data_IF_616032274736
#
_entry.id   IF_616032274736
#
_cell.length_a   1.000
_cell.length_b   1.000
_cell.length_c   1.000
_cell.angle_alpha   90.00
_cell.angle_beta   90.00
_cell.angle_gamma   90.00
#
_symmetry.space_group_name_H-M   'P 1'
#
loop_
_entity.id
_entity.type
_entity.pdbx_description
1 polymer ?
#
# COMPACT_ATOMS: atom_id res chain seq x y z
N UNK A 1 -29.29 18.19 -16.14
CA UNK A 1 -28.93 17.56 -15.47
C UNK A 1 -28.83 16.24 -15.83
N UNK A 2 -30.09 14.91 -15.80
CA UNK A 2 -29.95 13.69 -16.75
C UNK A 2 -29.25 13.29 -17.90
N UNK A 3 -29.52 14.23 -18.86
CA UNK A 3 -29.39 14.14 -19.95
C UNK A 3 -27.59 14.40 -20.14
N UNK A 4 -27.08 15.20 -19.27
CA UNK A 4 -25.93 15.49 -19.27
C UNK A 4 -25.10 13.74 -18.64
N UNK A 5 -25.87 13.43 -17.55
CA UNK A 5 -25.21 12.31 -16.77
C UNK A 5 -24.99 11.12 -17.63
N UNK A 6 -26.32 10.73 -18.61
CA UNK A 6 -26.26 9.90 -19.67
C UNK A 6 -25.30 9.85 -20.77
N UNK A 7 -24.95 11.33 -20.98
CA UNK A 7 -23.96 11.26 -21.67
C UNK A 7 -22.61 10.67 -21.74
N UNK A 8 -22.39 10.79 -20.63
CA UNK A 8 -20.68 10.72 -19.90
C UNK A 8 -21.05 9.16 -20.15
N UNK A 9 -21.73 8.63 -19.84
CA UNK A 9 -21.89 6.85 -20.18
C UNK A 9 -22.05 6.27 -21.33
N UNK A 10 -22.86 7.01 -22.68
CA UNK A 10 -22.43 6.86 -23.38
C UNK A 10 -21.35 7.32 -24.12
N UNK A 11 -20.39 7.84 -24.00
CA UNK A 11 -19.61 8.96 -24.00
C UNK A 11 -17.80 7.78 -23.54
N UNK A 12 -18.23 6.95 -22.78
CA UNK A 12 -17.43 5.98 -22.20
C UNK A 12 -17.36 5.00 -23.24
N UNK A 13 -18.92 4.13 -23.47
CA UNK A 13 -18.90 2.85 -24.34
C UNK A 13 -18.72 3.38 -26.13
N UNK A 14 -18.73 4.40 -26.43
CA UNK A 14 -18.19 5.26 -27.95
C UNK A 14 -16.59 5.28 -28.03
N UNK A 15 -15.58 5.30 -26.76
CA UNK A 15 -14.72 5.91 -26.93
C UNK A 15 -13.92 4.48 -26.20
N UNK A 16 -13.25 3.67 -26.91
CA UNK A 16 -12.14 2.79 -26.32
C UNK A 16 -11.45 2.75 -25.45
N UNK A 17 -10.79 4.05 -25.48
CA UNK A 17 -9.44 4.27 -24.70
C UNK A 17 -10.38 4.37 -23.75
N UNK A 18 -11.05 5.37 -23.26
CA UNK A 18 -11.94 5.82 -21.94
C UNK A 18 -12.69 4.48 -21.22
N UNK A 19 -13.14 3.33 -22.25
CA UNK A 19 -13.62 2.11 -21.16
C UNK A 19 -12.66 1.32 -20.98
N UNK A 20 -11.66 1.58 -21.66
CA UNK A 20 -10.41 0.65 -21.30
C UNK A 20 -10.04 1.58 -19.38
N UNK A 21 -9.61 2.49 -19.76
CA UNK A 21 -9.11 3.47 -18.11
C UNK A 21 -10.31 2.91 -16.81
N UNK A 22 -11.72 3.24 -17.45
CA UNK A 22 -12.35 3.25 -16.55
C UNK A 22 -13.10 2.38 -16.23
N UNK A 23 -13.00 0.98 -16.65
CA UNK A 23 -13.70 0.01 -16.86
C UNK A 23 -12.53 -1.67 -16.95
N UNK A 24 -11.98 -1.47 -17.69
CA UNK A 24 -11.13 -2.51 -18.10
C UNK A 24 -9.77 -2.47 -16.70
N UNK A 25 -9.06 -1.04 -16.73
CA UNK A 25 -8.11 -0.67 -15.82
C UNK A 25 -8.68 -1.89 -14.70
N UNK A 26 -9.23 -1.26 -13.92
CA UNK A 26 -10.02 -1.56 -12.72
C UNK A 26 -10.22 -3.37 -12.55
N UNK A 27 -10.96 -3.82 -13.57
CA UNK A 27 -10.70 -5.02 -13.36
C UNK A 27 -9.51 -5.85 -13.76
N UNK A 28 -8.78 -5.67 -14.49
CA UNK A 28 -7.40 -6.14 -14.81
C UNK A 28 -6.18 -6.01 -13.72
N UNK A 29 -6.42 -4.68 -12.92
CA UNK A 29 -5.78 -4.57 -11.92
C UNK A 29 -6.09 -5.46 -10.66
N UNK A 30 -7.62 -5.76 -10.52
CA UNK A 30 -8.24 -6.65 -9.53
C UNK A 30 -8.02 -7.82 -9.26
N UNK A 31 -7.15 -8.44 -11.03
CA UNK A 31 -6.66 -9.68 -10.88
C UNK A 31 -5.31 -9.89 -10.93
N UNK A 32 -4.97 -8.65 -11.82
CA UNK A 32 -3.27 -9.00 -11.70
C UNK A 32 -2.85 -8.92 -10.52
N UNK A 33 -3.04 -7.92 -9.44
CA UNK A 33 -2.41 -7.31 -8.67
C UNK A 33 -2.58 -8.28 -7.44
N UNK A 34 -3.51 -8.72 -7.29
CA UNK A 34 -3.38 -10.12 -5.93
C UNK A 34 -2.58 -11.42 -7.35
N UNK A 35 -2.75 -11.66 -7.70
CA UNK A 35 -1.79 -13.02 -8.84
C UNK A 35 -0.50 -12.61 -8.16
N UNK A 36 0.48 -11.74 -8.31
CA UNK A 36 1.53 -10.73 -8.63
C UNK A 36 2.23 -11.13 -7.21
N UNK A 37 0.90 -10.87 -5.92
CA UNK A 37 1.57 -11.20 -4.26
C UNK A 37 0.69 -12.02 -4.14
N UNK A 38 0.30 -13.03 -4.84
CA UNK A 38 -0.73 -14.16 -4.15
C UNK A 38 0.22 -15.09 -3.58
N UNK A 39 1.86 -14.80 -3.22
CA UNK A 39 2.58 -15.84 -2.57
C UNK A 39 2.74 -14.93 -0.80
N UNK A 40 2.09 -13.76 -0.59
CA UNK A 40 1.80 -13.43 0.44
C UNK A 40 2.67 -12.78 1.01
N UNK A 41 3.62 -13.39 1.61
CA UNK A 41 4.73 -14.15 2.90
C UNK A 41 6.27 -14.53 1.48
N UNK A 42 7.18 -13.62 1.71
CA UNK A 42 8.09 -14.21 0.73
C UNK A 42 8.82 -15.55 1.71
N UNK A 43 8.68 -16.64 1.38
CA UNK A 43 8.87 -17.97 1.97
C UNK A 43 10.76 -18.53 1.17
N UNK A 44 11.05 -18.94 1.94
CA UNK A 44 12.36 -19.19 1.48
C UNK A 44 13.56 -18.60 1.01
N UNK A 45 13.47 -17.61 1.96
CA UNK A 45 14.87 -16.33 1.14
C UNK A 45 15.93 -16.86 1.70
N UNK A 46 16.63 -16.81 0.59
CA UNK A 46 18.47 -17.61 0.76
C UNK A 46 19.38 -16.60 1.68
N UNK A 47 19.48 -17.35 3.04
CA UNK A 47 20.38 -17.17 3.73
C UNK A 47 21.63 -18.02 3.76
N UNK A 48 22.85 -17.38 4.21
CA UNK A 48 24.10 -17.37 4.22
C UNK A 48 24.64 -17.63 5.97
N UNK A 49 25.23 -18.71 6.46
CA UNK A 49 25.75 -18.93 7.66
C UNK A 49 27.43 -18.84 8.15
N UNK A 50 27.90 -18.12 8.46
CA UNK A 50 29.04 -18.32 8.97
C UNK A 50 29.07 -18.92 10.56
N UNK A 51 29.50 -19.70 10.77
CA UNK A 51 29.30 -20.68 12.22
C UNK A 51 31.13 -20.72 12.43
N UNK A 52 31.54 -19.89 13.17
CA UNK A 52 32.41 -19.80 13.88
C UNK A 52 32.83 -20.27 15.72
N UNK A 53 31.72 -20.91 15.96
CA UNK A 53 31.78 -21.57 16.86
C UNK A 53 31.98 -22.87 16.91
N UNK A 54 31.33 -23.40 15.99
CA UNK A 54 30.96 -24.64 15.94
C UNK A 54 30.73 -25.59 16.15
N UNK A 55 29.76 -25.24 17.50
CA UNK A 55 29.55 -26.15 19.00
C UNK A 55 28.16 -26.80 18.53
N UNK A 56 27.75 -27.71 19.36
CA UNK A 56 26.28 -28.62 19.06
C UNK A 56 25.18 -26.97 19.18
N UNK A 57 25.48 -26.21 20.01
CA UNK A 57 24.46 -25.22 20.30
C UNK A 57 24.48 -23.80 19.12
N UNK A 58 25.39 -23.70 18.23
CA UNK A 58 25.47 -22.80 17.44
C UNK A 58 24.69 -23.95 16.32
N UNK A 59 24.82 -25.64 15.58
CA UNK A 59 24.37 -26.36 14.83
C UNK A 59 22.83 -26.33 15.27
N UNK A 60 22.34 -26.16 16.75
CA UNK A 60 20.98 -26.06 16.79
C UNK A 60 20.76 -24.99 16.11
N UNK A 61 21.14 -23.62 16.89
CA UNK A 61 20.29 -22.31 16.37
C UNK A 61 20.53 -22.55 14.67
N UNK A 62 21.33 -22.43 13.82
CA UNK A 62 20.87 -22.94 12.54
C UNK A 62 19.95 -23.85 11.85
N UNK A 63 20.08 -25.17 12.71
CA UNK A 63 18.85 -25.78 12.21
C UNK A 63 17.12 -24.97 12.79
N UNK A 64 17.01 -24.58 13.74
CA UNK A 64 15.85 -23.51 14.00
C UNK A 64 15.86 -23.06 12.78
N UNK A 65 16.55 -21.97 12.76
CA UNK A 65 16.53 -20.96 11.52
C UNK A 65 15.99 -21.88 10.38
N UNK A 66 16.94 -22.54 9.99
CA UNK A 66 16.33 -23.82 8.40
C UNK A 66 15.21 -24.24 8.91
N UNK A 67 14.16 -24.44 10.02
CA UNK A 67 13.08 -25.23 10.32
C UNK A 67 11.94 -23.85 9.65
N UNK A 68 12.46 -22.60 9.70
CA UNK A 68 11.29 -21.74 9.57
C UNK A 68 11.08 -21.27 8.08
N UNK A 69 9.58 -21.08 7.44
CA UNK A 69 9.76 -20.93 6.50
C UNK A 69 9.98 -19.36 5.38
N UNK A 70 10.14 -18.86 6.68
CA UNK A 70 10.97 -17.87 5.95
C UNK A 70 12.75 -18.21 5.56
N UNK A 71 12.73 -18.84 5.53
CA UNK A 71 14.36 -19.22 5.80
C UNK A 71 14.67 -20.48 4.79
N UNK A 72 16.08 -20.38 3.74
CA UNK A 72 16.21 -21.37 3.21
C UNK A 72 17.83 -20.86 3.11
N UNK A 73 18.92 -21.88 3.77
CA UNK A 73 19.87 -22.25 3.74
C UNK A 73 20.57 -22.62 2.92
N UNK A 74 21.76 -21.34 2.20
CA UNK A 74 22.10 -22.00 0.70
C UNK A 74 23.33 -22.15 0.76
N UNK A 75 24.25 -21.96 1.89
CA UNK A 75 25.32 -22.17 1.84
C UNK A 75 26.25 -21.87 3.60
N UNK A 76 27.09 -22.53 4.26
CA UNK A 76 27.40 -22.29 5.06
C UNK A 76 29.48 -22.03 4.81
N UNK A 77 29.55 -20.76 5.24
CA UNK A 77 30.70 -19.89 4.90
C UNK A 77 31.77 -20.06 5.66
N UNK A 78 33.27 -19.89 5.62
CA UNK A 78 34.00 -19.63 6.25
C UNK A 78 34.25 -18.51 7.36
N UNK A 79 34.29 -17.46 6.28
CA UNK A 79 34.44 -15.99 7.05
C UNK A 79 33.17 -14.62 6.56
N UNK A 80 32.99 -14.13 7.40
CA UNK A 80 32.32 -13.10 7.15
C UNK A 80 32.72 -11.95 5.83
N UNK A 81 33.36 -12.22 5.50
CA UNK A 81 33.66 -11.35 4.26
C UNK A 81 33.03 -11.99 2.97
N UNK A 82 33.25 -13.81 2.99
CA UNK A 82 32.54 -14.33 1.92
C UNK A 82 30.96 -13.94 2.34
N UNK A 83 30.46 -14.13 3.58
CA UNK A 83 29.31 -13.52 3.37
C UNK A 83 28.79 -12.23 3.14
N UNK A 84 29.56 -11.44 3.03
CA UNK A 84 29.83 -9.68 2.31
C UNK A 84 29.52 -10.25 0.66
N UNK A 85 30.10 -10.67 0.12
CA UNK A 85 30.49 -11.04 -1.23
C UNK A 85 29.00 -11.77 -1.77
N UNK A 86 29.06 -12.35 -1.21
CA UNK A 86 27.43 -13.02 -1.48
C UNK A 86 26.13 -12.78 -1.17
N UNK A 87 26.36 -11.58 -0.47
CA UNK A 87 24.94 -10.41 0.01
C UNK A 87 25.45 -9.36 -1.27
N UNK A 88 26.28 -9.00 -1.73
CA UNK A 88 26.55 -7.98 -2.87
C UNK A 88 26.54 -8.65 -4.03
N UNK A 89 27.00 -9.75 -4.02
CA UNK A 89 26.55 -10.29 -5.45
C UNK A 89 25.05 -10.99 -5.44
N UNK A 90 24.16 -10.58 -4.50
CA UNK A 90 23.07 -11.36 -4.73
C UNK A 90 22.21 -12.85 -4.61
N UNK A 91 23.64 -13.25 -4.42
CA UNK A 91 23.71 -14.73 -3.88
C UNK A 91 22.78 -15.20 -2.33
N UNK A 92 22.76 -14.52 -1.61
CA UNK A 92 22.21 -14.34 -0.57
C UNK A 92 21.54 -12.96 0.02
N UNK A 93 19.92 -13.16 0.71
CA UNK A 93 19.77 -12.01 1.28
C UNK A 93 19.53 -11.40 2.70
N UNK A 94 20.12 -12.65 3.71
CA UNK A 94 20.49 -12.26 4.57
C UNK A 94 21.63 -13.33 5.17
N UNK A 95 22.59 -13.01 5.85
CA UNK A 95 23.41 -13.55 6.65
C UNK A 95 23.48 -13.61 8.30
N UNK A 96 23.22 -15.07 8.92
CA UNK A 96 23.81 -15.74 10.23
C UNK A 96 25.20 -15.23 10.23
N UNK A 97 26.25 -14.46 11.21
CA UNK A 97 27.33 -14.93 11.66
C UNK A 97 27.28 -15.12 13.26
N UNK A 98 27.53 -16.45 13.34
CA UNK A 98 27.58 -17.00 15.50
C UNK A 98 29.49 -16.83 15.35
N UNK A 99 29.85 -15.72 16.69
CA UNK A 99 30.98 -15.92 16.60
C UNK A 99 31.40 -16.28 17.30
N UNK A 100 33.04 -16.77 17.88
CA UNK A 100 33.72 -17.86 18.30
C UNK A 100 33.56 -17.45 20.09
N UNK A 101 32.69 -18.59 20.80
CA UNK A 101 32.62 -18.55 22.07
C UNK A 101 30.93 -18.59 22.48
N UNK A 102 30.32 -18.46 21.68
CA UNK A 102 28.60 -17.95 21.53
C UNK A 102 28.62 -19.31 22.30
N UNK A 103 28.83 -20.24 22.22
CA UNK A 103 28.15 -21.53 23.17
C UNK A 103 28.48 -21.61 24.57
N UNK A 104 29.95 -21.18 25.18
CA UNK A 104 30.60 -20.61 25.97
C UNK A 104 29.80 -19.93 26.90
N UNK A 105 29.02 -18.38 26.42
CA UNK A 105 28.60 -17.22 26.94
C UNK A 105 27.16 -18.44 27.40
N UNK A 106 26.61 -18.86 26.91
CA UNK A 106 25.31 -19.25 27.04
C UNK A 106 25.51 -20.79 28.17
N UNK A 107 26.12 -21.19 28.02
CA UNK A 107 26.55 -22.11 29.14
C UNK A 107 27.12 -21.83 30.61
N UNK A 108 27.49 -19.78 30.69
CA UNK A 108 27.82 -18.95 32.10
C UNK A 108 26.85 -18.14 32.10
N UNK A 109 25.15 -18.29 31.23
CA UNK A 109 24.38 -17.53 31.45
C UNK A 109 24.59 -15.87 30.64
N UNK A 110 25.75 -15.95 30.39
CA UNK A 110 25.97 -14.82 29.80
C UNK A 110 25.21 -14.68 28.30
N UNK A 111 24.94 -13.49 27.80
CA UNK A 111 24.38 -12.99 26.42
C UNK A 111 24.88 -13.71 25.02
N UNK A 112 24.55 -14.74 24.88
CA UNK A 112 25.54 -15.25 22.94
C UNK A 112 25.29 -14.05 21.72
N UNK A 113 26.45 -13.67 21.80
CA UNK A 113 26.00 -12.56 20.56
C UNK A 113 25.93 -13.24 19.50
N UNK A 114 24.49 -12.81 18.51
CA UNK A 114 24.75 -13.30 16.99
C UNK A 114 24.58 -11.89 16.41
N UNK A 115 25.54 -12.53 14.62
CA UNK A 115 24.88 -10.90 14.61
C UNK A 115 24.20 -11.05 13.05
N UNK A 116 23.49 -10.66 12.70
CA UNK A 116 22.42 -10.66 11.50
C UNK A 116 22.57 -9.49 10.53
N UNK A 117 22.98 -9.97 9.61
CA UNK A 117 22.86 -8.90 8.06
C UNK A 117 22.45 -9.43 7.29
N UNK A 118 21.30 -8.18 6.89
CA UNK A 118 20.54 -8.33 5.67
C UNK A 118 21.06 -7.31 4.57
N UNK A 119 20.16 -7.67 3.42
CA UNK A 119 20.39 -6.57 2.06
C UNK A 119 20.10 -5.88 2.04
N UNK A 120 20.52 -4.37 1.73
CA UNK A 120 19.53 -3.23 1.76
C UNK A 120 19.27 -3.24 0.13
N UNK A 121 19.83 -3.91 -0.59
CA UNK A 121 19.30 -4.42 -2.07
C UNK A 121 17.37 -4.79 -1.88
N UNK A 122 17.93 -5.68 -1.26
CA UNK A 122 16.28 -6.52 -1.12
C UNK A 122 15.65 -6.42 0.26
N UNK A 123 15.32 -5.31 0.54
CA UNK A 123 14.37 -4.61 1.70
C UNK A 123 13.78 -5.82 1.94
N UNK A 124 12.57 -6.50 1.32
CA UNK A 124 11.32 -7.43 1.66
C UNK A 124 12.06 -8.59 2.02
N UNK A 125 12.62 -8.89 1.25
CA UNK A 125 13.85 -10.54 1.45
C UNK A 125 14.38 -10.37 2.65
N UNK A 126 14.87 -9.16 2.58
CA UNK A 126 16.16 -9.40 3.79
C UNK A 126 15.33 -9.35 4.98
N UNK A 127 14.32 -8.78 4.71
CA UNK A 127 13.66 -8.37 6.63
C UNK A 127 12.77 -9.18 7.20
N UNK A 128 12.10 -9.90 5.41
CA UNK A 128 11.38 -11.14 6.24
C UNK A 128 12.51 -12.62 6.72
N UNK A 129 13.95 -12.76 6.16
CA UNK A 129 14.69 -13.58 6.79
C UNK A 129 15.27 -13.15 8.17
N UNK A 130 15.31 -11.54 7.76
CA UNK A 130 15.88 -10.94 9.36
C UNK A 130 14.46 -11.23 10.27
N UNK A 131 13.85 -11.74 10.27
CA UNK A 131 12.65 -12.06 11.34
C UNK A 131 12.24 -13.39 11.55
N UNK A 132 12.90 -14.21 11.15
CA UNK A 132 12.78 -16.01 11.06
C UNK A 132 13.54 -16.32 11.35
N UNK A 133 15.11 -15.55 11.23
CA UNK A 133 15.91 -16.02 12.08
C UNK A 133 16.03 -15.49 13.53
N UNK A 134 15.06 -14.18 13.84
CA UNK A 134 14.91 -13.61 15.00
C UNK A 134 13.96 -14.53 15.53
N UNK A 135 13.09 -15.07 15.08
CA UNK A 135 12.22 -16.39 15.60
C UNK A 135 12.97 -17.19 16.57
N UNK A 136 13.81 -17.55 15.55
CA UNK A 136 14.53 -18.97 16.16
C UNK A 136 15.44 -18.62 17.08
N UNK A 137 16.22 -17.34 17.34
CA UNK A 137 16.81 -16.77 17.91
C UNK A 137 16.23 -16.66 19.41
N UNK A 138 14.90 -16.01 19.63
CA UNK A 138 14.08 -15.79 20.29
C UNK A 138 13.69 -17.34 21.46
N UNK A 139 13.19 -17.95 19.96
CA UNK A 139 13.10 -19.41 20.63
C UNK A 139 14.37 -20.25 21.46
N UNK A 140 15.45 -20.21 20.86
CA UNK A 140 16.85 -20.53 21.67
C UNK A 140 16.82 -20.38 22.58
N UNK A 141 16.81 -18.98 23.18
CA UNK A 141 16.91 -17.77 24.16
C UNK A 141 16.18 -18.73 25.49
N UNK A 142 15.01 -18.94 25.02
CA UNK A 142 13.53 -18.68 25.47
C UNK A 142 14.16 -20.03 26.34
N UNK A 143 14.26 -21.77 25.31
CA UNK A 143 15.06 -22.94 25.77
C UNK A 143 16.52 -23.00 26.83
N UNK A 144 17.08 -21.84 26.81
CA UNK A 144 18.29 -21.86 27.11
C UNK A 144 17.71 -21.11 28.64
N UNK A 145 17.03 -19.95 28.87
CA UNK A 145 16.74 -19.37 29.69
C UNK A 145 15.54 -20.35 31.01
N UNK A 146 14.79 -21.37 30.49
CA UNK A 146 13.94 -22.45 30.77
C UNK A 146 14.90 -23.26 31.73
N UNK A 147 15.97 -24.18 30.96
CA UNK A 147 16.99 -25.39 31.32
C UNK A 147 18.28 -23.93 31.95
N UNK A 148 17.73 -23.21 32.31
CA UNK A 148 18.86 -22.82 33.49
C UNK A 148 17.94 -22.34 34.55
N UNK A 149 16.95 -22.09 34.55
CA UNK A 149 15.95 -22.28 35.52
C UNK A 149 15.52 -23.18 36.19
N UNK A 150 15.52 -24.32 35.53
CA UNK A 150 15.45 -25.84 36.17
C UNK A 150 16.93 -26.24 36.51
N UNK A 151 17.68 -25.84 36.30
CA UNK A 151 19.11 -26.21 36.95
C UNK A 151 19.11 -25.64 38.61
N UNK A 152 18.79 -24.86 38.50
CA UNK A 152 18.44 -23.70 39.76
C UNK A 152 17.14 -23.72 40.70
N UNK A 153 16.71 -24.85 40.34
CA UNK A 153 15.56 -24.60 41.49
C UNK A 153 14.41 -24.86 40.80
N UNK A 154 12.97 -24.95 41.33
CA UNK A 154 11.45 -24.30 41.05
C UNK A 154 11.64 -22.79 40.30
N UNK A 155 11.25 -23.18 38.86
CA UNK A 155 11.47 -22.16 37.84
C UNK A 155 9.95 -20.91 38.30
N UNK A 156 10.60 -20.02 38.85
CA UNK A 156 9.57 -18.75 38.57
C UNK A 156 9.47 -18.58 36.85
N UNK A 157 7.76 -18.40 36.64
CA UNK A 157 7.39 -18.09 34.99
C UNK A 157 8.50 -16.90 34.35
N UNK A 158 8.99 -16.99 33.25
CA UNK A 158 9.67 -15.56 33.03
C UNK A 158 9.13 -14.98 33.50
N UNK A 159 9.43 -13.59 33.77
CA UNK A 159 9.33 -12.23 34.20
C UNK A 159 8.86 -11.32 32.79
N UNK A 160 8.75 -11.39 31.83
CA UNK A 160 8.75 -11.00 30.38
C UNK A 160 8.34 -11.90 29.45
N UNK A 161 7.17 -12.26 29.32
CA UNK A 161 7.32 -12.74 27.48
C UNK A 161 6.46 -11.65 26.71
N UNK A 162 7.33 -11.98 25.63
CA UNK A 162 6.58 -11.43 24.49
C UNK A 162 6.43 -12.11 23.85
N UNK A 163 4.55 -11.62 23.20
CA UNK A 163 3.38 -12.14 22.29
C UNK A 163 3.65 -10.98 21.79
N UNK A 164 3.50 -11.50 20.33
CA UNK A 164 3.70 -10.59 18.95
C UNK A 164 2.18 -11.26 18.34
N UNK A 165 1.59 -9.84 18.00
CA UNK A 165 -0.24 -10.43 17.31
C UNK A 165 0.49 -9.41 16.05
N UNK A 166 0.14 -9.58 15.14
CA UNK A 166 -0.24 -9.16 13.48
C UNK A 166 -1.77 -8.59 14.06
N UNK A 167 -1.89 -7.06 13.69
CA UNK A 167 -3.16 -6.45 13.81
C UNK A 167 -3.42 -5.90 12.53
N UNK A 168 -4.91 -5.80 12.13
CA UNK A 168 -5.13 -5.29 10.78
C UNK A 168 -4.61 -5.97 9.84
N UNK A 169 -3.64 -6.63 9.77
CA UNK A 169 -3.15 -7.30 8.65
C UNK A 169 -2.55 -8.91 9.09
N UNK A 170 -3.74 -9.74 9.43
CA UNK A 170 -3.41 -11.24 10.29
C UNK A 170 -2.98 -12.37 9.67
N UNK A 171 -2.87 -12.02 8.06
CA UNK A 171 -1.96 -13.03 7.51
C UNK A 171 -0.77 -12.29 7.10
N UNK A 172 -0.19 -10.77 7.59
CA UNK A 172 1.40 -10.43 7.66
C UNK A 172 1.66 -10.54 6.00
N UNK A 173 0.96 -10.78 5.15
CA UNK A 173 1.36 -10.32 3.78
C UNK A 173 1.43 -9.23 3.34
N UNK A 174 2.38 -9.01 2.46
CA UNK A 174 2.66 -7.92 1.81
C UNK A 174 1.41 -7.14 0.90
N UNK A 175 0.92 -8.13 0.19
CA UNK A 175 -0.07 -7.69 -0.63
C UNK A 175 -1.36 -7.57 -0.07
N UNK A 176 -1.54 -7.60 1.23
CA UNK A 176 -2.79 -7.82 2.00
C UNK A 176 -2.23 -6.57 2.80
N UNK A 177 -1.08 -6.12 3.01
CA UNK A 177 -1.09 -4.73 3.60
C UNK A 177 -0.86 -3.65 2.29
N UNK A 178 -0.42 -3.81 1.10
CA UNK A 178 -0.22 -3.00 0.21
C UNK A 178 -1.58 -2.56 -0.69
N UNK A 179 -2.03 -3.64 -1.44
CA UNK A 179 -3.53 -3.72 -2.39
C UNK A 179 -4.58 -2.86 -1.75
N UNK A 180 -5.06 -3.05 -0.58
CA UNK A 180 -6.23 -2.31 -0.80
C UNK A 180 -5.85 -0.51 -0.47
N UNK A 181 -5.02 -0.35 -0.43
CA UNK A 181 -4.42 1.63 -0.59
C UNK A 181 -4.17 1.65 -2.35
N UNK A 182 -3.93 0.82 -2.60
CA UNK A 182 -3.43 0.90 -4.28
C UNK A 182 -4.53 0.52 -5.06
N UNK A 183 -5.77 0.03 -4.33
CA UNK A 183 -6.97 0.02 -5.29
C UNK A 183 -7.56 0.96 -5.49
N UNK A 184 -7.65 1.99 -3.87
CA UNK A 184 -8.43 3.69 -4.42
C UNK A 184 -7.38 4.30 -4.87
N UNK A 185 -6.08 4.22 -5.27
CA UNK A 185 -5.15 4.90 -6.09
C UNK A 185 -5.72 4.69 -7.49
N UNK A 186 -6.06 3.17 -7.87
CA UNK A 186 -6.46 3.18 -9.11
C UNK A 186 -8.36 3.53 -9.31
N UNK A 187 -8.62 4.02 -8.66
CA UNK A 187 -10.01 4.35 -8.33
C UNK A 187 -9.65 5.62 -9.04
N UNK A 188 -8.54 6.72 -8.32
CA UNK A 188 -8.73 7.90 -8.32
C UNK A 188 -8.17 8.10 -9.61
N UNK A 189 -7.05 7.25 -10.17
CA UNK A 189 -6.40 7.26 -11.15
C UNK A 189 -6.83 6.99 -12.78
N UNK A 190 -8.02 5.91 -12.52
CA UNK A 190 -8.64 5.83 -13.90
C UNK A 190 -9.99 6.68 -14.03
N UNK A 191 -10.32 7.10 -12.74
CA UNK A 191 -10.92 8.45 -13.16
C UNK A 191 -10.88 9.56 -13.90
N UNK A 192 -9.08 10.04 -12.88
CA UNK A 192 -8.48 11.11 -13.55
C UNK A 192 -8.09 11.40 -15.31
N UNK A 193 -7.79 9.84 -15.64
CA UNK A 193 -7.07 9.51 -17.09
C UNK A 193 -8.43 9.58 -17.85
N UNK A 194 -9.58 8.42 -17.46
CA UNK A 194 -10.19 8.48 -18.32
C UNK A 194 -11.56 9.56 -18.71
N UNK A 195 -12.13 10.17 -17.50
CA UNK A 195 -13.27 11.59 -17.94
C UNK A 195 -12.54 12.39 -18.01
N UNK A 196 -10.72 12.76 -18.24
CA UNK A 196 -10.20 14.27 -18.68
C UNK A 196 -9.97 13.36 -20.12
N UNK A 197 -9.49 12.38 -20.72
CA UNK A 197 -9.50 11.75 -21.98
C UNK A 197 -10.85 12.37 -22.23
N UNK A 198 -12.19 11.65 -22.25
CA UNK A 198 -13.59 11.89 -22.99
C UNK A 198 -13.82 13.78 -23.03
N UNK A 199 -13.32 14.08 -22.06
CA UNK A 199 -13.55 15.85 -22.37
C UNK A 199 -12.58 16.76 -23.04
N UNK A 200 -11.39 16.41 -23.20
CA UNK A 200 -10.44 16.59 -23.99
C UNK A 200 -11.05 16.41 -25.31
N UNK A 201 -11.62 15.02 -25.86
CA UNK A 201 -11.63 14.52 -27.09
C UNK A 201 -12.97 15.06 -27.71
N UNK A 202 -14.04 15.59 -26.77
CA UNK A 202 -15.18 16.22 -26.88
C UNK A 202 -14.77 17.96 -27.64
N UNK A 203 -13.72 18.36 -26.56
CA UNK A 203 -13.07 19.77 -27.10
C UNK A 203 -12.03 19.54 -28.26
N UNK A 204 -11.70 19.06 -28.24
CA UNK A 204 -10.81 18.65 -30.00
C UNK A 204 -12.07 18.32 -30.78
N UNK A 205 -12.62 17.50 -30.96
CA UNK A 205 -14.00 17.60 -31.57
C UNK A 205 -14.45 18.81 -32.10
N UNK A 206 -15.20 19.21 -30.75
CA UNK A 206 -15.72 20.83 -31.10
C UNK A 206 -15.08 22.08 -31.30
N UNK A 207 -13.75 21.55 -31.71
CA UNK A 207 -13.06 22.97 -31.84
C UNK A 207 -12.84 24.40 -30.76
N UNK A 208 -13.32 24.01 -30.06
CA UNK A 208 -13.90 24.75 -28.85
C UNK A 208 -14.38 24.10 -27.31
N UNK A 209 -14.17 25.13 -26.02
CA UNK A 209 -14.37 25.23 -24.92
C UNK A 209 -15.84 24.39 -25.03
N UNK A 210 -15.85 24.03 -24.01
CA UNK A 210 -16.81 22.99 -23.36
C UNK A 210 -17.41 23.95 -22.80
N UNK A 211 -19.51 24.38 -22.64
CA UNK A 211 -19.63 25.28 -22.32
C UNK A 211 -20.84 24.41 -21.62
N UNK A 212 -21.12 24.12 -20.46
CA UNK A 212 -22.40 23.67 -19.81
C UNK A 212 -23.50 24.84 -18.80
N UNK A 213 -24.79 23.92 -18.46
CA UNK A 213 -25.46 25.22 -17.32
C UNK A 213 -24.86 24.30 -16.09
N UNK A 214 -25.00 25.27 -15.00
CA UNK A 214 -24.90 24.68 -13.95
C UNK A 214 -25.67 23.22 -13.21
N UNK A 215 -26.91 22.85 -13.94
CA UNK A 215 -27.51 21.66 -13.65
C UNK A 215 -26.81 20.54 -14.69
N UNK A 216 -26.36 20.84 -15.64
CA UNK A 216 -25.42 19.89 -16.70
C UNK A 216 -24.23 19.80 -15.87
N UNK A 217 -23.43 20.42 -15.51
CA UNK A 217 -22.25 20.80 -14.62
C UNK A 217 -22.54 19.35 -13.72
N UNK A 218 -23.90 19.65 -12.97
CA UNK A 218 -24.54 18.66 -11.47
C UNK A 218 -23.69 17.38 -12.03
N UNK A 219 -24.98 16.89 -13.43
CA UNK A 219 -24.64 16.20 -13.91
C UNK A 219 -23.64 14.95 -14.40
N UNK A 220 -22.42 15.74 -14.83
CA UNK A 220 -21.41 15.44 -14.88
C UNK A 220 -20.89 15.17 -13.37
N UNK A 221 -20.91 15.66 -12.84
CA UNK A 221 -20.36 15.91 -11.07
C UNK A 221 -20.80 14.20 -10.89
N UNK A 222 -22.50 14.37 -10.71
CA UNK A 222 -23.35 13.63 -10.33
C UNK A 222 -22.45 11.56 -11.35
N UNK A 223 -22.10 11.92 -12.40
CA UNK A 223 -21.98 10.89 -13.02
C UNK A 223 -20.36 10.16 -13.03
N UNK A 224 -19.63 11.35 -12.98
CA UNK A 224 -18.08 10.98 -12.34
C UNK A 224 -18.59 9.81 -10.66
N UNK A 225 -18.87 10.82 -9.56
CA UNK A 225 -19.27 10.08 -8.45
C UNK A 225 -19.61 8.81 -8.45
N UNK A 226 -20.40 8.42 -9.82
CA UNK A 226 -21.55 7.09 -9.93
C UNK A 226 -19.86 6.47 -9.96
N UNK A 227 -19.17 6.71 -11.23
CA UNK A 227 -18.83 6.07 -11.53
C UNK A 227 -17.24 5.32 -10.59
N UNK A 228 -17.05 6.31 -9.82
CA UNK A 228 -15.89 6.10 -8.80
C UNK A 228 -16.51 5.82 -8.20
N UNK A 229 -18.03 5.53 -7.15
CA UNK A 229 -18.65 4.95 -6.42
C UNK A 229 -18.57 3.77 -6.65
N UNK A 230 -19.11 3.26 -7.81
CA UNK A 230 -18.81 1.62 -8.48
C UNK A 230 -17.83 1.00 -8.46
N UNK A 231 -16.74 1.67 -8.96
CA UNK A 231 -15.28 1.38 -8.75
C UNK A 231 -14.45 1.14 -7.56
N UNK A 232 -15.61 1.92 -6.10
CA UNK A 232 -14.99 1.86 -4.59
C UNK A 232 -15.79 0.41 -4.23
N UNK A 233 -17.07 0.52 -4.83
CA UNK A 233 -17.76 -0.62 -4.15
C UNK A 233 -17.10 -2.02 -4.92
N UNK A 234 -16.81 -1.90 -6.18
CA UNK A 234 -15.88 -3.25 -6.88
C UNK A 234 -15.09 -3.21 -5.90
N UNK A 235 -14.05 -2.74 -5.75
CA UNK A 235 -12.91 -3.44 -4.94
C UNK A 235 -13.29 -3.32 -3.49
N UNK A 236 -13.91 -2.26 -2.52
CA UNK A 236 -14.06 -2.67 -1.28
C UNK A 236 -15.29 -4.05 -1.27
N UNK A 237 -15.78 -3.56 -1.81
CA UNK A 237 -16.87 -4.92 -1.78
C UNK A 237 -16.41 -6.34 -2.27
N UNK A 238 -16.74 -6.63 -3.32
CA UNK A 238 -16.53 -7.77 -4.51
C UNK A 238 -14.72 -8.10 -4.35
N UNK A 239 -14.04 -7.25 -4.40
CA UNK A 239 -12.72 -7.91 -4.92
C UNK A 239 -11.79 -8.14 -3.82
N UNK A 240 -12.24 -7.37 -2.72
CA UNK A 240 -11.45 -7.78 -1.35
C UNK A 240 -12.22 -9.32 -0.30
N UNK A 241 -13.56 -8.72 -0.77
CA UNK A 241 -14.06 -10.30 -0.39
C UNK A 241 -13.59 -11.73 -1.58
N UNK A 242 -13.31 -11.28 -2.35
CA UNK A 242 -13.34 -12.52 -3.47
C UNK A 242 -11.50 -13.23 -3.14
N UNK A 243 -11.08 -12.12 -3.08
CA UNK A 243 -9.42 -11.89 -2.64
C UNK A 243 -9.04 -12.75 -1.39
N UNK A 244 -10.18 -12.92 -0.29
CA UNK A 244 -10.19 -12.52 1.22
C UNK A 244 -8.77 -11.57 1.71
N UNK A 245 -8.94 -10.37 1.78
CA UNK A 245 -7.99 -9.73 1.90
C UNK A 245 -9.29 -9.37 3.45
N UNK A 246 -7.66 -8.70 4.31
CA UNK A 246 -8.32 -8.36 5.65
C UNK A 246 -9.46 -7.15 5.48
N UNK A 247 -10.35 -7.38 6.43
CA UNK A 247 -11.68 -6.13 6.37
C UNK A 247 -11.40 -5.62 7.48
N UNK A 248 -11.78 -4.50 8.05
CA UNK A 248 -11.93 -4.42 9.87
C UNK A 248 -13.58 -4.38 10.01
N UNK A 249 -14.01 -4.29 10.97
CA UNK A 249 -15.45 -4.66 11.36
C UNK A 249 -16.13 -2.97 11.55
N UNK A 250 -15.81 -1.65 10.64
CA UNK A 250 -16.11 -0.47 10.64
C UNK A 250 -17.96 -0.92 10.25
N UNK A 251 -18.58 0.46 10.58
CA UNK A 251 -20.06 0.61 10.52
C UNK A 251 -20.02 0.84 8.99
N UNK A 252 -20.64 -0.11 8.60
CA UNK A 252 -20.84 0.38 6.49
C UNK A 252 -21.09 1.93 6.12
N UNK A 253 -22.13 2.15 7.47
CA UNK A 253 -22.59 3.97 6.96
C UNK A 253 -21.46 4.44 7.08
N UNK A 254 -20.18 4.80 8.30
CA UNK A 254 -18.94 5.16 8.19
C UNK A 254 -18.07 4.86 7.12
N UNK A 255 -17.79 3.85 6.57
CA UNK A 255 -17.16 3.60 5.30
C UNK A 255 -17.81 4.31 4.38
N UNK A 256 -19.05 4.04 3.77
CA UNK A 256 -19.79 4.89 2.58
C UNK A 256 -19.87 6.64 2.90
N UNK A 257 -19.45 6.85 4.16
CA UNK A 257 -19.65 8.36 4.05
C UNK A 257 -18.26 9.03 3.84
N UNK A 258 -16.99 8.14 4.47
CA UNK A 258 -15.87 8.40 3.79
C UNK A 258 -15.48 7.98 2.43
N UNK A 259 -16.23 6.77 1.87
CA UNK A 259 -15.79 6.64 0.18
C UNK A 259 -17.00 7.98 -0.48
N UNK A 260 -18.05 8.25 0.27
CA UNK A 260 -18.59 9.57 -0.92
C UNK A 260 -17.47 10.70 -0.74
N UNK A 261 -17.48 11.52 0.50
CA UNK A 261 -15.84 12.14 0.29
C UNK A 261 -14.95 11.97 -0.33
N UNK A 262 -14.25 10.95 -0.08
CA UNK A 262 -12.79 11.01 -1.55
C UNK A 262 -13.82 10.95 -2.64
N UNK A 263 -14.77 10.14 -3.02
CA UNK A 263 -15.11 10.49 -4.86
C UNK A 263 -15.58 11.73 -4.84
N UNK A 264 -16.32 12.37 -4.36
CA UNK A 264 -16.55 13.91 -4.28
C UNK A 264 -15.13 14.44 -4.71
N UNK A 265 -14.25 14.75 -3.50
CA UNK A 265 -13.07 15.39 -3.97
C UNK A 265 -12.74 14.82 -5.19
N UNK A 266 -12.34 13.49 -5.17
CA UNK A 266 -11.68 13.05 -6.78
C UNK A 266 -12.53 13.91 -7.96
N UNK A 267 -13.91 13.49 -8.57
CA UNK A 267 -15.18 13.90 -9.13
C UNK A 267 -14.92 15.73 -9.88
N UNK A 268 -14.60 16.25 -8.30
CA UNK A 268 -14.47 17.89 -8.18
C UNK A 268 -13.07 18.19 -8.92
N UNK A 269 -11.75 17.27 -8.44
CA UNK A 269 -10.41 17.24 -8.93
C UNK A 269 -10.40 17.05 -11.15
N UNK A 270 -11.36 15.99 -10.70
CA UNK A 270 -11.03 15.52 -12.32
C UNK A 270 -12.22 16.66 -13.10
N UNK A 271 -13.15 17.20 -12.31
CA UNK A 271 -13.44 17.84 -13.72
C UNK A 271 -13.26 19.37 -13.76
N UNK A 272 -12.06 20.16 -13.03
CA UNK A 272 -11.42 20.59 -12.75
C UNK A 272 -9.96 20.82 -14.00
N UNK A 273 -9.82 19.58 -14.26
CA UNK A 273 -8.57 19.17 -14.37
C UNK A 273 -9.30 18.83 -16.30
N UNK A 274 -10.14 18.37 -16.08
CA UNK A 274 -11.20 18.33 -17.69
C UNK A 274 -11.62 19.38 -17.76
N UNK A 275 -11.49 20.70 -17.07
CA UNK A 275 -11.55 21.84 -18.05
C UNK A 275 -10.43 22.93 -18.56
N UNK A 276 -9.35 22.10 -18.08
CA UNK A 276 -7.58 22.56 -18.58
C UNK A 276 -7.25 21.67 -19.85
N UNK A 277 -7.98 20.71 -20.46
CA UNK A 277 -6.72 20.21 -21.47
C UNK A 277 -7.62 20.20 -22.79
N UNK A 278 -7.00 20.81 -23.75
CA UNK A 278 -7.48 20.86 -25.27
C UNK A 278 -7.63 20.01 -25.98
N UNK A 279 -6.53 18.66 -25.86
CA UNK A 279 -6.61 18.00 -26.86
C UNK A 279 -6.14 16.81 -26.40
N UNK A 280 -6.77 15.36 -26.59
CA UNK A 280 -6.83 13.96 -26.62
C UNK A 280 -5.73 13.20 -25.57
N UNK A 281 -4.57 14.40 -26.41
CA UNK A 281 -2.95 13.59 -25.70
C UNK A 281 -2.27 13.92 -24.49
N UNK A 282 -2.95 15.17 -23.96
CA UNK A 282 -1.94 15.65 -23.08
C UNK A 282 -2.86 15.09 -21.47
N UNK A 283 -3.95 14.44 -21.03
CA UNK A 283 -4.37 13.97 -20.28
C UNK A 283 -3.60 12.42 -19.69
N UNK A 284 -3.83 12.45 -20.80
CA UNK A 284 -2.41 10.84 -20.83
C UNK A 284 -0.94 11.11 -20.36
N UNK A 285 -0.54 12.25 -20.96
CA UNK A 285 1.11 12.47 -20.78
C UNK A 285 1.01 12.72 -19.28
N UNK A 286 0.28 13.86 -18.86
CA UNK A 286 0.21 14.26 -17.53
C UNK A 286 0.02 13.31 -16.34
N UNK A 287 -0.98 12.74 -16.90
CA UNK A 287 -1.32 11.62 -15.93
C UNK A 287 -0.28 10.63 -15.67
N UNK A 288 0.85 10.24 -16.56
CA UNK A 288 1.68 9.13 -16.81
C UNK A 288 2.98 9.88 -16.08
N UNK A 289 2.93 11.26 -16.33
CA UNK A 289 4.15 11.98 -15.42
C UNK A 289 3.96 12.15 -13.78
N UNK A 290 2.83 12.45 -13.62
CA UNK A 290 2.08 12.58 -11.79
C UNK A 290 1.81 11.11 -11.43
N UNK A 291 1.69 10.42 -11.75
CA UNK A 291 1.03 8.87 -11.36
C UNK A 291 1.96 8.37 -10.45
N UNK A 292 3.36 8.30 -10.65
CA UNK A 292 4.14 8.08 -9.86
C UNK A 292 4.78 8.73 -8.68
N UNK A 293 4.89 9.81 -8.60
CA UNK A 293 5.10 11.18 -8.19
C UNK A 293 3.69 10.79 -6.84
N UNK A 294 2.25 11.02 -7.53
CA UNK A 294 1.11 10.95 -6.89
C UNK A 294 1.11 9.81 -5.83
N UNK A 295 1.49 8.55 -6.36
CA UNK A 295 1.69 7.05 -5.52
C UNK A 295 2.83 7.02 -4.07
N UNK A 296 3.84 7.83 -4.69
CA UNK A 296 4.62 8.29 -3.18
C UNK A 296 4.26 8.90 -2.64
N UNK A 297 3.83 9.91 -3.36
CA UNK A 297 2.58 10.83 -1.95
C UNK A 297 1.45 10.71 -0.90
N UNK A 298 0.96 9.12 -1.48
CA UNK A 298 -0.32 8.72 -0.93
C UNK A 298 -0.06 8.26 0.51
N UNK A 299 1.16 8.16 1.24
CA UNK A 299 1.50 7.44 1.92
C UNK A 299 1.54 5.96 2.29
N UNK A 300 1.49 5.31 0.82
CA UNK A 300 1.32 3.92 0.98
C UNK A 300 2.70 3.27 1.17
N UNK A 301 3.79 4.17 0.34
CA UNK A 301 5.26 3.05 0.45
C UNK A 301 6.09 4.32 1.37
N UNK A 302 5.67 4.92 2.04
CA UNK A 302 6.60 6.07 3.26
C UNK A 302 5.72 6.70 4.38
N UNK A 303 6.09 6.63 4.86
CA UNK A 303 5.18 6.61 6.20
C UNK A 303 5.12 8.44 6.74
N UNK A 304 4.03 8.64 6.76
CA UNK A 304 3.80 10.33 6.70
C UNK A 304 4.64 10.91 8.09
N UNK A 305 4.55 10.29 9.14
CA UNK A 305 5.42 11.03 10.19
C UNK A 305 7.12 11.05 9.73
N UNK A 306 7.55 10.01 8.85
CA UNK A 306 8.83 10.36 7.91
C UNK A 306 8.84 11.56 6.87
N UNK A 307 8.01 12.15 6.55
CA UNK A 307 7.62 12.70 5.15
C UNK A 307 7.81 14.40 5.92
N UNK A 308 9.27 15.09 5.14
CA UNK A 308 9.08 16.26 5.37
C UNK A 308 7.56 17.27 5.10
N UNK A 309 7.58 18.03 6.27
CA UNK A 309 6.43 19.14 5.92
C UNK A 309 6.07 19.81 4.98
N UNK A 310 6.78 20.68 4.66
CA UNK A 310 6.47 21.06 2.61
C UNK A 310 6.07 19.49 1.85
N UNK A 311 6.24 18.59 1.91
CA UNK A 311 6.41 17.64 1.16
C UNK A 311 4.57 16.80 1.22
N UNK A 312 4.30 16.97 2.68
CA UNK A 312 3.11 16.35 3.17
C UNK A 312 2.09 17.31 3.10
N UNK A 313 2.34 18.60 3.05
CA UNK A 313 1.45 20.00 2.31
C UNK A 313 0.77 19.62 1.01
N UNK A 314 2.11 19.07 0.44
CA UNK A 314 1.55 18.87 -1.13
C UNK A 314 0.92 18.16 -1.35
N UNK A 315 1.26 16.95 -0.48
CA UNK A 315 0.83 15.65 -0.98
C UNK A 315 -0.93 15.81 -0.22
N UNK A 316 -1.38 16.56 0.17
CA UNK A 316 -2.69 17.35 0.88
C UNK A 316 -3.37 17.48 0.26
N UNK A 317 -3.09 18.41 -1.27
CA UNK A 317 -3.48 18.87 -2.22
C UNK A 317 -4.09 17.94 -3.38
N UNK A 318 -4.19 16.69 -2.87
CA UNK A 318 -4.42 15.74 -3.79
C UNK A 318 -5.38 14.73 -3.03
N UNK A 319 -7.12 14.23 -3.57
CA UNK A 319 -7.29 13.25 -2.79
C UNK A 319 -7.08 12.07 -2.71
N UNK A 320 -5.67 11.85 -3.26
CA UNK A 320 -5.68 10.49 -3.18
C UNK A 320 -5.21 10.32 -1.63
N UNK A 321 -3.94 11.38 -1.18
CA UNK A 321 -3.48 10.99 -0.03
C UNK A 321 -4.47 11.31 1.53
N UNK A 322 -5.73 12.32 1.40
CA UNK A 322 -6.47 12.30 2.56
C UNK A 322 -7.57 10.95 2.20
N UNK A 323 -7.68 10.61 1.09
CA UNK A 323 -8.62 9.61 1.08
C UNK A 323 -8.49 8.13 1.46
N UNK A 324 -6.91 7.92 0.97
CA UNK A 324 -6.15 6.66 1.28
C UNK A 324 -6.39 6.60 3.16
N UNK A 325 -6.02 7.40 3.34
CA UNK A 325 -6.04 7.78 5.04
C UNK A 325 -7.52 7.64 5.12
N UNK A 326 -8.76 7.98 4.99
CA UNK A 326 -9.70 7.76 5.33
C UNK A 326 -10.35 6.12 5.04
N UNK A 327 -10.47 5.79 3.66
CA UNK A 327 -10.41 4.74 2.95
C UNK A 327 -9.89 3.10 3.58
N UNK A 328 -8.71 3.28 4.12
CA UNK A 328 -7.62 2.60 4.48
C UNK A 328 -8.12 2.45 5.75
N UNK A 329 -8.06 3.34 6.49
CA UNK A 329 -8.40 3.64 8.28
C UNK A 329 -9.53 2.60 8.52
N UNK A 330 -10.69 3.06 7.67
CA UNK A 330 -11.97 3.21 8.31
C UNK A 330 -12.29 0.75 8.07
N UNK A 331 -11.99 0.85 6.33
CA UNK A 331 -12.32 -0.18 5.53
C UNK A 331 -11.38 -1.27 6.10
N UNK A 332 -9.69 -1.01 6.82
CA UNK A 332 -8.93 -2.05 6.87
C UNK A 332 -8.38 -1.64 8.96
N UNK A 333 -8.73 -0.79 9.12
CA UNK A 333 -8.03 -0.73 10.67
C UNK A 333 -9.49 -0.71 11.70
N UNK A 334 -10.80 -0.63 10.94
CA UNK A 334 -11.93 -0.42 11.79
C UNK A 334 -11.83 0.72 12.83
N UNK A 335 -10.96 2.00 12.06
CA UNK A 335 -10.77 3.21 12.54
C UNK A 335 -13.03 3.99 12.42
N UNK A 336 -12.76 5.23 13.01
CA UNK A 336 -14.44 5.80 12.82
C UNK A 336 -13.93 7.25 12.18
N UNK A 337 -15.28 7.34 11.80
CA UNK A 337 -15.41 9.14 11.44
C UNK A 337 -14.47 10.14 12.03
N UNK A 338 -14.20 9.78 13.23
CA UNK A 338 -13.76 11.17 14.06
C UNK A 338 -12.51 10.68 14.11
N UNK A 339 -11.76 9.77 14.28
CA UNK A 339 -10.44 9.10 13.82
C UNK A 339 -9.91 9.78 12.69
N UNK A 340 -10.38 10.00 11.60
CA UNK A 340 -10.09 10.62 10.40
C UNK A 340 -10.52 11.56 10.30
N UNK A 341 -11.02 12.83 11.10
CA UNK A 341 -11.93 14.22 11.00
C UNK A 341 -11.17 15.01 9.98
N UNK A 342 -9.90 15.18 10.62
CA UNK A 342 -9.02 16.28 9.64
C UNK A 342 -8.87 16.05 8.11
N UNK A 343 -8.45 14.62 8.22
CA UNK A 343 -8.73 13.91 6.24
C UNK A 343 -10.13 14.26 5.94
N UNK A 344 -10.98 13.72 6.06
CA UNK A 344 -12.38 14.31 6.23
C UNK A 344 -12.59 15.49 5.61
N UNK A 345 -12.23 16.69 6.62
CA UNK A 345 -11.94 18.09 6.10
C UNK A 345 -11.89 18.67 5.17
N UNK A 346 -10.19 18.13 4.92
CA UNK A 346 -9.45 18.40 3.90
C UNK A 346 -10.20 17.69 2.48
N UNK A 347 -11.09 16.35 2.29
CA UNK A 347 -11.47 15.96 1.47
C UNK A 347 -12.33 17.10 1.22
N UNK A 348 -13.51 17.31 2.54
CA UNK A 348 -14.37 18.24 1.56
C UNK A 348 -14.16 19.69 1.20
N UNK A 349 -12.95 20.44 1.70
CA UNK A 349 -12.29 22.02 1.53
C UNK A 349 -12.15 21.01 -0.11
N UNK A 350 -11.17 20.51 -0.42
CA UNK A 350 -10.55 20.02 -1.78
C UNK A 350 -12.18 19.64 -2.48
N UNK A 351 -13.27 19.73 -2.07
CA UNK A 351 -14.26 18.90 -3.05
C UNK A 351 -14.85 20.46 -3.28
N UNK A 352 -14.89 21.45 -2.02
CA UNK A 352 -15.43 22.82 -2.28
C UNK A 352 -14.72 23.63 -3.35
N UNK A 353 -13.23 23.93 -3.11
CA UNK A 353 -12.49 24.51 -3.77
C UNK A 353 -12.37 23.95 -5.13
N UNK A 354 -11.72 22.47 -5.83
CA UNK A 354 -11.93 22.55 -7.24
C UNK A 354 -13.18 22.30 -7.62
N UNK A 355 -14.15 22.27 -7.33
CA UNK A 355 -15.35 22.15 -7.50
C UNK A 355 -16.09 23.23 -7.88
N UNK A 356 -15.81 24.21 -7.07
CA UNK A 356 -16.13 25.58 -7.13
C UNK A 356 -15.26 26.14 -8.56
N UNK A 357 -14.32 25.86 -8.72
CA UNK A 357 -13.04 26.87 -9.55
C UNK A 357 -13.43 25.86 -11.20
N UNK A 358 -13.93 24.86 -10.85
CA UNK A 358 -14.51 23.73 -11.90
C UNK A 358 -15.72 24.20 -12.51
N UNK A 359 -16.53 24.30 -11.61
CA UNK A 359 -18.17 25.04 -11.71
C UNK A 359 -17.90 26.45 -12.68
N UNK A 360 -17.22 27.66 -12.34
CA UNK A 360 -17.08 29.15 -12.86
C UNK A 360 -16.28 28.36 -14.00
N UNK A 361 -15.30 27.60 -14.17
CA UNK A 361 -14.80 27.63 -15.77
C UNK A 361 -15.49 27.22 -16.58
N UNK A 362 -16.56 25.75 -16.32
CA UNK A 362 -17.33 25.42 -17.18
C UNK A 362 -18.83 26.00 -17.54
N UNK A 363 -19.37 26.83 -16.49
CA UNK A 363 -20.43 28.13 -16.68
C UNK A 363 -19.76 28.79 -17.24
N UNK A 364 -18.67 29.90 -16.73
CA UNK A 364 -18.25 31.24 -17.13
C UNK A 364 -19.07 31.88 -18.92
N UNK A 365 -19.45 32.85 -18.88
CA UNK A 365 -19.65 33.06 -20.45
C UNK A 365 -18.57 33.35 -21.18
N UNK A 366 -18.63 33.57 -22.68
CA UNK A 366 -17.40 33.90 -23.15
C UNK A 366 -16.99 35.23 -23.04
N UNK A 367 -15.77 35.20 -22.63
CA UNK A 367 -15.75 36.70 -22.90
C UNK A 367 -15.71 36.94 -24.55
N UNK A 368 -16.05 38.12 -25.26
CA UNK A 368 -16.04 38.28 -26.79
C UNK A 368 -14.85 38.95 -27.22
#
# INVERSE_FOLDING_TARGET
>A
MWAAFRAVFAAIFADRAAALLLLGAPILYAVLYPSAYSGEIVIDAPVVVVDLDRSAASRDLVRRAAATSQVRLVAALASPQEAQEWLAGDQASAAIIIPEGYSRAIAQGRSGNVMLVGSGAHLLRSSTALTGIGAALASTAREAAFEQARAAGPAAPPALQLVTRALFNTREGYGAAVFPGVAFVIVHQSLLLGLTLLAATAREKLGAPLRVTPAQFAGLGLAASTIAMVQVCWFAGLVFWWQDYPRAAAPLGQVLVGAALFVAATAALVLLLASLFRTRERPLQLGLAVSLPLFFLSGLTWPAAATPAPVLWLARLFPTTPGLEVMVGLNQMGGTLADYAGALGNLAVLTAVFGGIALWRWTAPRRS
#
